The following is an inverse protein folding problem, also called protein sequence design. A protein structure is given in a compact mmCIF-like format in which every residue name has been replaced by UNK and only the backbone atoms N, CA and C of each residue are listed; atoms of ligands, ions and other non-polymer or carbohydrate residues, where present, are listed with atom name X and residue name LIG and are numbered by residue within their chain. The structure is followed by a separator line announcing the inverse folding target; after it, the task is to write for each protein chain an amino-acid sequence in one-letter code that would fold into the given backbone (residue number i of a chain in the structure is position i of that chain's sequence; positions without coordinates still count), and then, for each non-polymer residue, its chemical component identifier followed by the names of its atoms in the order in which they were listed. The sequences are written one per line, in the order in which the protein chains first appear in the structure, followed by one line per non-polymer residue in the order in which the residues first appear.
data_IF_989881182054
#
_entry.id   IF_989881182054
#
_cell.length_a   1.000
_cell.length_b   1.000
_cell.length_c   1.000
_cell.angle_alpha   90.00
_cell.angle_beta   90.00
_cell.angle_gamma   90.00
#
_symmetry.space_group_name_H-M   'P 1'
#
loop_
_entity.id
_entity.type
_entity.pdbx_description
1 polymer ?
#
# COMPACT_ATOMS: atom_id res chain seq x y z
N UNK A 1 1.75 9.08 -27.73
CA UNK A 1 1.92 9.28 -25.66
C UNK A 1 3.54 9.61 -25.47
N UNK A 2 3.93 10.37 -25.05
CA UNK A 2 5.78 10.38 -24.85
C UNK A 2 5.99 9.56 -23.18
N UNK A 3 6.80 8.83 -23.31
CA UNK A 3 6.75 7.86 -22.03
C UNK A 3 8.37 8.61 -21.38
N UNK A 4 8.93 9.41 -22.23
CA UNK A 4 9.88 9.48 -22.03
C UNK A 4 9.93 10.35 -20.46
N UNK A 5 11.00 10.71 -19.26
CA UNK A 5 10.73 11.59 -18.57
C UNK A 5 11.70 12.90 -19.01
N UNK A 6 10.64 13.74 -18.15
CA UNK A 6 11.05 15.28 -18.14
C UNK A 6 12.16 15.43 -17.43
N UNK A 7 13.14 16.64 -17.16
CA UNK A 7 14.68 16.73 -16.60
C UNK A 7 14.17 16.61 -15.09
N UNK A 8 13.31 17.40 -14.33
CA UNK A 8 12.65 17.73 -12.74
C UNK A 8 12.71 15.93 -12.67
N UNK A 9 11.56 15.24 -13.11
CA UNK A 9 11.54 14.00 -13.16
C UNK A 9 12.60 13.12 -13.10
N UNK A 10 13.30 13.11 -13.82
CA UNK A 10 14.59 12.28 -13.89
C UNK A 10 15.63 12.40 -12.94
N UNK A 11 15.20 13.74 -12.44
CA UNK A 11 16.55 14.58 -11.33
C UNK A 11 15.80 13.77 -9.85
N UNK A 12 14.55 13.94 -9.97
CA UNK A 12 13.99 13.52 -8.59
C UNK A 12 14.08 11.66 -8.11
N UNK A 13 13.70 10.73 -9.42
CA UNK A 13 14.28 9.52 -9.51
C UNK A 13 15.35 9.19 -8.79
N UNK A 14 16.50 9.56 -9.71
CA UNK A 14 17.73 9.78 -9.24
C UNK A 14 17.95 10.41 -7.40
N UNK A 15 17.58 10.96 -7.46
CA UNK A 15 17.63 11.16 -5.79
C UNK A 15 16.91 10.34 -4.99
N UNK A 16 15.63 9.54 -5.35
CA UNK A 16 15.11 8.80 -4.56
C UNK A 16 15.59 7.04 -4.47
N UNK A 17 16.03 7.20 -5.47
CA UNK A 17 16.75 5.79 -6.21
C UNK A 17 18.09 6.21 -5.04
N UNK A 18 19.07 7.10 -5.01
CA UNK A 18 20.34 7.15 -4.59
C UNK A 18 19.99 7.21 -2.83
N UNK A 19 18.94 7.91 -2.25
CA UNK A 19 18.41 7.45 -0.80
C UNK A 19 18.02 6.67 -0.52
N UNK A 20 17.39 5.34 -1.57
CA UNK A 20 16.94 3.80 -1.38
C UNK A 20 18.16 3.17 -1.19
N UNK A 21 19.44 3.15 -2.33
CA UNK A 21 20.26 2.75 -2.09
C UNK A 21 21.52 2.84 -0.92
N UNK A 22 21.74 3.89 -0.52
CA UNK A 22 22.83 4.45 0.12
C UNK A 22 22.36 4.47 1.44
N UNK A 23 20.90 5.06 1.97
CA UNK A 23 20.67 4.82 2.90
C UNK A 23 19.65 3.76 3.92
N UNK A 24 18.28 3.71 2.84
CA UNK A 24 17.15 2.75 3.45
C UNK A 24 18.00 1.66 3.11
N UNK A 25 17.77 0.74 2.22
CA UNK A 25 18.64 -0.69 1.71
C UNK A 25 19.86 -1.16 2.99
N UNK A 26 20.56 -0.12 3.13
CA UNK A 26 21.53 -0.62 4.44
C UNK A 26 21.07 -1.03 5.70
N UNK A 27 20.02 -0.27 6.11
CA UNK A 27 19.10 -0.68 6.76
C UNK A 27 18.28 -2.05 7.49
N UNK A 28 17.85 -2.51 6.28
CA UNK A 28 17.01 -3.48 6.06
C UNK A 28 17.49 -5.02 6.92
N UNK A 29 18.73 -5.33 6.82
CA UNK A 29 19.34 -6.20 7.76
C UNK A 29 19.17 -6.23 9.21
N UNK A 30 19.19 -4.80 9.89
CA UNK A 30 18.72 -4.89 11.41
C UNK A 30 17.40 -4.78 11.60
N UNK A 31 16.50 -4.52 10.58
CA UNK A 31 14.73 -5.01 11.01
C UNK A 31 15.04 -6.36 10.16
N UNK A 32 15.60 -6.75 9.64
CA UNK A 32 15.13 -8.67 9.25
C UNK A 32 16.10 -9.39 10.72
N UNK A 33 17.06 -8.77 11.31
CA UNK A 33 17.41 -9.39 12.39
C UNK A 33 16.22 -9.18 13.75
N UNK A 34 15.74 -8.39 13.76
CA UNK A 34 15.05 -7.99 14.98
C UNK A 34 13.70 -6.82 14.67
N UNK A 35 12.60 -7.42 14.32
CA UNK A 35 11.55 -6.88 13.63
C UNK A 35 10.74 -5.77 14.30
N UNK A 36 11.31 -5.67 16.00
CA UNK A 36 10.79 -4.75 16.91
C UNK A 36 11.49 -3.57 16.93
N UNK A 37 12.98 -3.48 16.10
CA UNK A 37 13.63 -2.03 15.75
C UNK A 37 12.72 -1.18 15.00
N UNK A 38 11.60 -1.85 13.83
CA UNK A 38 11.34 -1.28 12.96
C UNK A 38 10.85 -0.15 12.82
N UNK A 39 10.20 0.29 13.89
CA UNK A 39 9.70 2.02 14.61
C UNK A 39 10.91 2.83 14.44
N UNK A 40 12.01 2.34 14.55
CA UNK A 40 12.92 3.13 15.64
C UNK A 40 13.74 3.49 14.13
N UNK A 41 14.15 2.51 13.42
CA UNK A 41 15.02 2.45 12.24
C UNK A 41 13.69 3.51 11.14
N UNK A 42 12.41 3.41 11.10
CA UNK A 42 11.71 4.41 10.33
C UNK A 42 11.55 5.43 10.93
N UNK A 43 11.84 5.65 11.94
CA UNK A 43 11.53 7.51 12.86
C UNK A 43 12.99 7.79 12.12
N UNK A 44 14.33 7.36 12.20
CA UNK A 44 15.69 7.80 11.68
C UNK A 44 15.55 7.88 10.33
N UNK A 45 15.04 6.78 9.32
CA UNK A 45 14.66 7.12 7.76
C UNK A 45 14.00 8.35 7.22
N UNK A 46 12.70 8.36 8.31
CA UNK A 46 11.61 10.01 7.87
C UNK A 46 12.48 10.93 8.26
N UNK A 47 13.11 10.99 9.34
CA UNK A 47 14.48 12.78 10.18
C UNK A 47 15.51 12.52 8.55
N UNK A 48 15.98 10.85 7.73
CA UNK A 48 16.44 11.98 6.72
C UNK A 48 16.20 12.28 5.58
N UNK A 49 14.71 11.65 4.80
CA UNK A 49 13.96 11.57 3.98
C UNK A 49 13.22 13.01 4.23
N UNK A 50 13.24 13.91 5.56
CA UNK A 50 13.13 15.11 5.10
C UNK A 50 14.02 16.16 4.92
N UNK A 51 15.18 15.39 5.40
CA UNK A 51 16.41 16.34 5.63
C UNK A 51 16.71 16.51 4.35
N UNK A 52 16.44 15.30 3.49
CA UNK A 52 16.99 15.56 1.73
C UNK A 52 15.34 16.20 0.73
N UNK A 53 14.20 16.22 1.47
CA UNK A 53 12.99 16.65 0.82
C UNK A 53 12.55 15.70 -0.30
N UNK A 54 12.26 14.76 0.33
CA UNK A 54 11.75 13.31 -0.45
C UNK A 54 10.92 13.17 0.09
N UNK A 55 10.45 13.78 1.89
CA UNK A 55 9.17 13.21 2.99
C UNK A 55 7.41 13.69 1.87
N UNK A 56 6.55 12.97 1.87
CA UNK A 56 5.19 12.91 1.61
C UNK A 56 5.00 13.39 0.69
N UNK A 57 5.53 12.72 -0.39
CA UNK A 57 5.76 12.70 -2.16
C UNK A 57 4.25 13.10 -2.66
N UNK A 58 3.23 12.03 -1.93
CA UNK A 58 1.68 12.04 -2.59
C UNK A 58 0.90 13.34 -2.13
N UNK A 59 1.36 14.09 -0.88
CA UNK A 59 0.70 14.99 -0.41
C UNK A 59 0.78 16.55 -1.27
N UNK A 60 0.08 17.77 -1.43
CA UNK A 60 -0.10 18.72 -1.65
C UNK A 60 1.05 19.54 -1.28
N UNK A 61 1.62 20.39 -1.85
CA UNK A 61 2.18 21.67 -1.36
C UNK A 61 2.43 21.86 0.03
N UNK A 62 0.79 22.84 0.17
CA UNK A 62 0.10 23.33 1.05
C UNK A 62 0.68 22.63 2.29
N UNK A 63 0.37 20.99 2.52
CA UNK A 63 0.40 20.33 3.59
C UNK A 63 1.55 19.73 3.51
N UNK A 64 2.79 20.51 3.45
CA UNK A 64 3.75 19.83 3.77
C UNK A 64 4.44 18.95 2.50
N UNK A 65 3.56 18.38 1.46
CA UNK A 65 3.91 17.83 0.51
C UNK A 65 4.62 18.19 -0.28
N UNK A 66 5.32 17.30 -1.36
CA UNK A 66 5.97 17.57 -3.06
C UNK A 66 5.06 17.85 -4.15
N UNK A 67 4.07 17.49 -3.69
CA UNK A 67 2.93 18.21 -4.79
C UNK A 67 2.98 17.83 -6.26
N UNK A 68 3.83 16.10 -6.42
CA UNK A 68 3.40 15.74 -7.65
C UNK A 68 2.30 15.56 -8.40
N UNK A 69 2.89 15.57 -9.02
CA UNK A 69 1.61 14.77 -10.76
C UNK A 69 2.02 13.32 -10.18
N UNK A 70 0.66 12.64 -10.64
CA UNK A 70 0.30 11.53 -10.44
C UNK A 70 1.58 10.15 -11.47
N UNK A 71 2.00 11.29 -12.48
CA UNK A 71 3.31 10.40 -13.67
C UNK A 71 4.66 10.07 -12.49
N UNK A 72 4.68 11.77 -11.89
CA UNK A 72 5.98 11.71 -11.18
C UNK A 72 6.07 10.80 -10.01
N UNK A 73 4.74 10.61 -9.29
CA UNK A 73 4.77 9.68 -8.17
C UNK A 73 4.35 8.80 -8.53
N UNK A 74 4.50 8.22 -10.08
CA UNK A 74 4.67 6.47 -10.29
C UNK A 74 6.57 6.22 -9.57
N UNK A 75 6.99 7.13 -10.55
CA UNK A 75 8.40 7.14 -10.90
C UNK A 75 9.02 7.06 -9.50
N UNK A 76 8.76 7.92 -8.51
CA UNK A 76 8.94 8.00 -7.29
C UNK A 76 8.74 6.80 -6.15
N UNK A 77 7.44 6.09 -6.20
CA UNK A 77 7.35 5.31 -5.12
C UNK A 77 8.00 3.82 -6.21
N UNK A 78 7.80 3.66 -7.64
CA UNK A 78 8.57 2.47 -8.01
C UNK A 78 10.07 2.72 -7.23
N UNK A 79 10.78 3.94 -7.23
CA UNK A 79 11.92 3.56 -6.78
C UNK A 79 12.06 3.31 -5.59
N UNK A 80 11.32 3.69 -4.78
CA UNK A 80 11.36 4.13 -2.84
C UNK A 80 10.87 2.32 -2.75
N UNK A 81 10.03 2.22 -3.53
CA UNK A 81 9.35 0.41 -3.59
C UNK A 81 10.46 -0.35 -3.66
N UNK A 82 11.63 -0.45 -4.17
CA UNK A 82 12.45 -1.06 -4.00
C UNK A 82 13.62 -1.80 -2.80
N UNK A 83 13.08 -0.50 -1.68
CA UNK A 83 12.95 -1.23 -0.23
C UNK A 83 11.50 -1.63 0.37
N UNK A 84 10.86 -2.39 1.22
CA UNK A 84 10.19 -2.49 1.62
C UNK A 84 10.10 -1.29 3.04
N UNK A 85 11.07 -1.07 3.31
CA UNK A 85 11.13 0.22 4.36
C UNK A 85 11.35 1.98 3.22
N UNK A 86 11.12 1.35 2.13
CA UNK A 86 11.58 2.73 1.48
C UNK A 86 10.06 3.75 1.15
N UNK A 87 8.78 3.04 0.98
CA UNK A 87 8.03 4.10 0.99
C UNK A 87 7.27 4.40 2.28
N UNK A 88 7.68 3.50 3.47
CA UNK A 88 7.55 4.14 5.08
C UNK A 88 8.56 4.98 5.11
N UNK A 89 9.65 5.35 5.02
CA UNK A 89 10.97 6.06 5.13
C UNK A 89 10.22 7.99 4.27
N UNK A 90 9.59 7.58 3.27
CA UNK A 90 8.63 8.60 2.79
C UNK A 90 7.03 8.92 3.02
N UNK A 91 7.21 8.36 4.49
CA UNK A 91 5.93 8.24 4.88
C UNK A 91 4.73 8.36 3.65
N UNK A 92 4.66 7.35 3.06
CA UNK A 92 3.93 7.12 1.47
C UNK A 92 3.66 5.61 1.77
N UNK A 93 3.12 4.70 2.55
CA UNK A 93 3.13 3.72 2.96
C UNK A 93 1.36 3.35 3.51
N UNK A 94 1.00 2.58 2.69
CA UNK A 94 -0.84 2.35 3.47
C UNK A 94 -0.28 1.77 4.95
N UNK A 95 -1.12 1.82 6.05
CA UNK A 95 -2.41 2.38 5.15
C UNK A 95 -2.75 3.69 5.76
N UNK A 96 -1.55 4.14 6.07
CA UNK A 96 -1.43 6.61 6.25
C UNK A 96 -1.66 6.76 5.30
N UNK A 97 -1.08 6.67 4.27
CA UNK A 97 -0.91 7.19 2.63
C UNK A 97 -2.59 7.44 2.27
N UNK A 98 -3.31 6.41 2.29
CA UNK A 98 -4.61 6.43 1.47
C UNK A 98 -5.63 7.23 2.69
N UNK A 99 -5.14 7.03 4.24
CA UNK A 99 -6.11 7.69 5.05
C UNK A 99 -5.67 9.40 5.40
N UNK A 100 -4.47 9.61 4.84
CA UNK A 100 -4.07 10.78 4.91
C UNK A 100 -5.01 11.50 2.95
N UNK A 101 -5.12 10.84 2.09
CA UNK A 101 -5.96 11.68 1.07
C UNK A 101 -7.04 11.43 1.21
N UNK A 102 -7.70 10.73 1.99
CA UNK A 102 -9.33 10.71 2.95
C UNK A 102 -9.62 11.82 3.61
N UNK A 103 -8.78 11.99 4.55
CA UNK A 103 -8.79 12.68 5.72
C UNK A 103 -8.89 14.33 5.14
N UNK A 104 -7.90 14.25 4.20
CA UNK A 104 -7.31 15.61 3.25
C UNK A 104 -9.07 16.11 2.56
N UNK A 105 -9.50 15.61 1.57
CA UNK A 105 -11.05 15.44 1.21
C UNK A 105 -12.08 16.06 1.80
N UNK A 106 -12.05 14.88 3.09
CA UNK A 106 -13.35 14.66 3.71
C UNK A 106 -13.60 15.11 5.07
N UNK A 107 -12.71 15.28 6.00
CA UNK A 107 -12.79 15.70 7.46
C UNK A 107 -12.80 17.08 7.46
N UNK A 108 -13.41 17.89 8.01
CA UNK A 108 -13.76 18.93 8.73
C UNK A 108 -12.59 19.49 9.20
N UNK A 109 -12.12 20.86 9.98
CA UNK A 109 -10.96 21.13 10.31
C UNK A 109 -10.60 20.83 11.47
N UNK A 110 -11.29 20.99 12.47
CA UNK A 110 -11.16 19.99 14.03
C UNK A 110 -10.43 18.88 13.90
N UNK A 111 -11.20 18.02 12.59
CA UNK A 111 -10.76 16.68 12.35
C UNK A 111 -9.79 16.60 12.01
N UNK A 112 -9.09 17.30 10.82
CA UNK A 112 -8.05 17.94 10.14
C UNK A 112 -6.70 17.98 11.19
N UNK A 113 -6.94 19.44 11.87
CA UNK A 113 -5.63 19.34 13.24
C UNK A 113 -5.21 18.20 13.72
N UNK A 114 -6.60 17.54 14.35
CA UNK A 114 -6.71 16.06 15.99
C UNK A 114 -6.07 15.02 14.96
N UNK A 115 -6.39 14.63 13.30
CA UNK A 115 -5.71 13.43 13.02
C UNK A 115 -4.92 13.37 11.87
N UNK A 116 -5.10 14.51 10.92
CA UNK A 116 -4.47 14.53 9.43
C UNK A 116 -2.64 15.40 9.59
N UNK A 117 -2.50 16.34 10.72
CA UNK A 117 -1.75 17.01 10.53
C UNK A 117 -0.39 16.32 11.41
N UNK A 118 -0.98 15.33 12.65
CA UNK A 118 0.26 14.66 13.43
C UNK A 118 0.39 12.83 12.52
N UNK A 119 -0.46 12.59 11.82
CA UNK A 119 -0.40 11.61 10.71
C UNK A 119 0.79 12.03 9.47
N UNK A 120 0.44 13.33 8.63
CA UNK A 120 1.32 14.06 7.70
C UNK A 120 2.74 14.17 8.59
N UNK A 121 2.84 15.00 9.50
CA UNK A 121 4.16 14.87 10.28
C UNK A 121 4.97 13.76 10.92
N UNK A 122 3.95 11.78 10.57
CA UNK A 122 5.05 11.05 10.70
C UNK A 122 5.05 11.08 12.19
N UNK A 123 4.76 11.77 13.25
CA UNK A 123 4.09 11.92 14.55
C UNK A 123 3.49 10.54 14.95
N UNK A 124 2.02 9.74 14.31
CA UNK A 124 1.44 8.97 14.63
C UNK A 124 0.99 8.48 13.18
N UNK A 125 0.99 7.47 13.87
CA UNK A 125 0.06 6.19 12.49
C UNK A 125 -1.53 5.82 12.58
N UNK A 126 -2.07 5.45 11.91
CA UNK A 126 -3.28 5.47 11.61
C UNK A 126 -4.18 3.89 10.86
N UNK A 127 -5.35 3.49 11.08
CA UNK A 127 -5.76 2.06 10.64
C UNK A 127 -7.09 2.32 10.51
N UNK A 128 -7.17 1.55 9.35
CA UNK A 128 -8.62 1.55 8.49
C UNK A 128 -9.43 0.33 8.60
N UNK A 129 -10.45 0.33 9.22
CA UNK A 129 -10.98 -0.87 9.88
C UNK A 129 -12.64 -0.99 9.02
N UNK A 130 -12.23 -1.88 8.22
CA UNK A 130 -13.29 -2.07 7.84
C UNK A 130 -13.92 -3.17 7.02
N UNK A 131 -12.91 -4.08 6.44
CA UNK A 131 -12.99 -5.63 7.15
C UNK A 131 -13.52 -6.41 7.96
N UNK A 132 -14.12 -7.58 8.28
CA UNK A 132 -14.80 -8.15 9.41
C UNK A 132 -14.35 -9.55 9.37
N UNK A 133 -14.53 -10.57 10.42
CA UNK A 133 -14.08 -11.73 10.36
C UNK A 133 -15.74 -12.68 9.68
N UNK A 134 -16.93 -11.95 10.09
CA UNK A 134 -18.10 -13.19 9.24
C UNK A 134 -18.85 -11.75 8.52
N UNK A 135 -18.16 -10.81 7.66
CA UNK A 135 -18.76 -9.84 7.03
C UNK A 135 -18.29 -8.99 6.11
N UNK A 136 -18.29 -7.88 5.92
CA UNK A 136 -17.47 -7.15 4.81
C UNK A 136 -16.19 -8.42 4.68
N UNK A 137 -15.82 -8.15 3.23
CA UNK A 137 -14.74 -8.83 2.67
C UNK A 137 -14.29 -7.94 1.81
N UNK A 138 -14.43 -8.98 0.75
CA UNK A 138 -14.56 -8.71 -0.59
C UNK A 138 -15.62 -8.12 -1.18
N UNK A 139 -16.53 -8.94 -0.65
CA UNK A 139 -18.04 -7.90 -0.80
C UNK A 139 -18.29 -7.12 0.44
N UNK A 140 -17.98 -5.39 0.11
CA UNK A 140 -18.42 -4.37 1.65
C UNK A 140 -19.87 -4.46 1.89
N UNK A 141 -21.01 -5.48 1.45
CA UNK A 141 -22.42 -5.01 1.01
C UNK A 141 -22.49 -5.66 2.68
N UNK A 142 -21.97 -6.87 2.62
CA UNK A 142 -22.06 -7.89 4.24
C UNK A 142 -21.51 -6.80 5.33
N UNK A 143 -21.53 -5.68 5.63
CA UNK A 143 -21.21 -4.83 6.49
C UNK A 143 -21.84 -5.43 7.66
N UNK A 144 -21.45 -5.82 8.83
CA UNK A 144 -22.02 -6.42 10.22
C UNK A 144 -21.75 -4.88 11.18
N UNK A 145 -20.55 -4.65 11.18
CA UNK A 145 -20.60 -3.65 12.22
C UNK A 145 -21.90 -2.73 12.70
N UNK A 146 -22.42 -2.36 13.70
CA UNK A 146 -23.20 -1.35 13.75
C UNK A 146 -22.91 -0.06 14.37
N UNK A 147 -23.71 0.81 13.93
CA UNK A 147 -23.46 2.30 14.63
C UNK A 147 -24.81 2.55 15.01
N UNK A 148 -25.18 2.62 16.07
CA UNK A 148 -26.70 3.10 16.96
C UNK A 148 -26.67 4.17 17.17
N UNK A 149 -27.88 5.32 17.25
CA UNK A 149 -27.87 6.48 17.57
C UNK A 149 -27.77 6.63 19.40
N UNK A 150 -27.54 6.96 20.06
CA UNK A 150 -27.88 7.40 20.97
C UNK A 150 -27.29 8.87 21.72
N UNK A 151 -28.33 9.41 21.83
CA UNK A 151 -28.60 11.15 22.10
C UNK A 151 -27.90 11.79 21.38
N UNK A 152 -26.81 12.47 21.15
CA UNK A 152 -26.09 13.21 20.37
C UNK A 152 -25.01 12.98 19.37
N UNK A 153 -24.82 11.27 20.01
CA UNK A 153 -23.77 10.66 18.86
C UNK A 153 -24.31 8.59 18.77
N UNK A 154 -23.76 8.39 18.96
CA UNK A 154 -23.27 6.95 18.03
C UNK A 154 -22.33 5.67 19.27
N UNK A 155 -23.18 4.53 18.97
CA UNK A 155 -22.60 3.67 20.07
C UNK A 155 -21.87 2.78 19.07
N UNK A 156 -20.94 2.11 18.89
CA UNK A 156 -20.30 1.64 17.91
C UNK A 156 -20.14 -0.23 18.67
N UNK A 157 -20.81 -1.10 17.50
CA UNK A 157 -20.67 -2.42 17.83
C UNK A 157 -20.07 -3.38 16.71
N UNK A 158 -19.68 -4.53 17.29
CA UNK A 158 -18.78 -5.01 16.09
C UNK A 158 -17.44 -5.32 16.31
N UNK A 159 -16.96 -6.08 15.10
CA UNK A 159 -15.90 -6.87 15.37
C UNK A 159 -15.05 -6.67 13.92
N UNK A 160 -13.85 -5.73 13.51
CA UNK A 160 -12.96 -5.94 12.61
C UNK A 160 -12.19 -6.82 12.79
N UNK A 161 -11.19 -7.21 11.41
CA UNK A 161 -10.18 -7.27 11.44
C UNK A 161 -8.97 -7.36 10.21
N UNK A 162 -7.48 -8.03 9.81
CA UNK A 162 -6.92 -7.40 9.08
C UNK A 162 -6.49 -6.10 8.78
N UNK A 163 -6.76 -5.38 10.00
CA UNK A 163 -6.46 -3.83 9.94
C UNK A 163 -5.12 -3.67 10.11
N UNK A 164 -4.50 -3.03 9.23
CA UNK A 164 -3.28 -3.05 9.12
C UNK A 164 -2.93 -1.61 9.92
N UNK A 165 -1.39 -2.49 10.43
CA UNK A 165 -1.00 -1.01 11.42
C UNK A 165 -1.51 -1.01 12.88
N UNK A 166 -2.43 -2.01 12.98
CA UNK A 166 -3.32 -1.34 14.49
C UNK A 166 -2.64 -1.19 15.94
N UNK A 167 -1.67 -1.76 15.66
CA UNK A 167 -0.59 -2.19 17.53
C UNK A 167 -0.21 -0.23 17.48
N UNK A 168 0.20 0.29 16.62
CA UNK A 168 0.96 1.35 16.89
C UNK A 168 -0.17 2.63 16.10
N UNK A 169 -1.22 2.37 15.64
CA UNK A 169 -2.35 3.36 15.53
C UNK A 169 -3.12 4.37 16.74
N UNK A 170 -2.73 5.61 16.36
CA UNK A 170 -2.96 6.48 17.46
C UNK A 170 -4.97 6.48 17.28
N UNK A 171 -5.24 6.17 16.13
CA UNK A 171 -6.52 6.05 15.47
C UNK A 171 -7.11 5.38 14.62
N UNK A 172 -8.59 5.00 14.59
CA UNK A 172 -9.00 4.10 13.10
C UNK A 172 -9.95 4.73 12.75
N UNK A 173 -9.97 5.28 11.04
CA UNK A 173 -11.53 5.40 10.54
C UNK A 173 -12.14 4.04 10.14
N UNK A 174 -13.26 3.90 10.91
CA UNK A 174 -13.82 2.25 11.48
C UNK A 174 -14.93 2.64 10.71
N UNK A 175 -15.18 2.20 9.74
CA UNK A 175 -16.68 1.82 8.89
C UNK A 175 -17.58 1.04 10.08
N UNK A 176 -19.03 1.55 10.23
CA UNK A 176 -20.04 0.41 10.47
C UNK A 176 -21.35 1.34 10.10
N UNK A 177 -22.48 0.28 10.57
CA UNK A 177 -23.90 0.41 9.31
C UNK A 177 -24.54 1.48 10.45
N UNK A 178 -24.77 2.97 10.07
CA UNK A 178 -25.97 3.79 10.34
C UNK A 178 -27.11 3.57 10.22
N UNK A 179 -28.62 4.39 10.62
CA UNK A 179 -29.37 4.09 10.05
C UNK A 179 -29.61 4.77 8.63
N UNK A 180 -28.57 6.27 8.84
CA UNK A 180 -28.40 6.21 7.04
C UNK A 180 -27.74 5.43 5.92
N UNK A 181 -26.94 4.61 6.25
CA UNK A 181 -26.52 3.24 5.77
C UNK A 181 -24.66 3.15 6.37
N UNK A 182 -24.24 3.06 5.74
CA UNK A 182 -22.56 2.58 5.90
C UNK A 182 -22.23 4.13 6.24
N UNK A 183 -20.96 4.25 7.06
CA UNK A 183 -21.04 5.44 7.65
C UNK A 183 -19.58 5.23 8.53
N UNK A 184 -18.58 6.53 8.16
CA UNK A 184 -17.23 6.31 8.84
C UNK A 184 -17.19 6.93 10.06
N UNK A 185 -16.54 6.57 11.04
CA UNK A 185 -16.33 7.33 12.40
C UNK A 185 -14.68 7.27 12.66
N UNK A 186 -14.39 8.18 12.99
CA UNK A 186 -13.22 8.43 13.89
C UNK A 186 -12.77 7.97 15.05
N UNK A 187 -12.03 6.91 15.23
CA UNK A 187 -12.01 6.59 16.63
C UNK A 187 -10.66 6.45 17.74
N UNK A 188 -10.31 6.87 18.44
CA UNK A 188 -8.85 7.06 19.44
C UNK A 188 -8.79 5.47 19.46
N UNK A 189 -7.69 5.57 19.57
CA UNK A 189 -6.90 3.84 19.44
C UNK A 189 -7.26 3.74 21.48
N UNK A 190 -7.52 4.59 22.11
CA UNK A 190 -7.54 4.67 23.97
C UNK A 190 -8.99 4.65 24.11
N UNK A 191 -9.69 4.52 22.99
CA UNK A 191 -10.67 4.41 23.18
C UNK A 191 -11.55 3.29 24.30
N UNK A 192 -12.21 3.55 25.43
CA UNK A 192 -12.54 2.46 26.32
C UNK A 192 -13.27 1.16 25.88
N UNK A 193 -14.54 1.28 24.76
CA UNK A 193 -14.77 0.57 23.76
C UNK A 193 -14.10 0.24 22.39
N UNK A 194 -12.86 -0.02 22.60
CA UNK A 194 -12.31 -0.14 21.29
C UNK A 194 -10.90 -1.19 21.80
N UNK A 195 -11.02 -2.43 21.39
CA UNK A 195 -10.23 -3.45 22.16
C UNK A 195 -9.31 -3.62 20.89
N UNK A 196 -8.28 -3.80 20.97
CA UNK A 196 -6.86 -5.26 20.09
C UNK A 196 -7.08 -5.95 20.79
N UNK A 197 -7.43 -7.38 20.12
CA UNK A 197 -8.15 -8.54 20.43
C UNK A 197 -6.52 -8.76 20.21
N UNK A 198 -5.97 -8.82 18.98
CA UNK A 198 -4.72 -9.67 18.72
C UNK A 198 -4.48 -9.17 17.62
N UNK A 199 -2.92 -9.19 16.75
CA UNK A 199 -2.16 -9.01 16.07
C UNK A 199 -2.52 -10.41 15.49
N UNK A 200 -2.79 -10.38 14.26
CA UNK A 200 -3.21 -12.22 13.19
C UNK A 200 -2.00 -11.96 12.51
N UNK A 201 -1.24 -13.37 13.18
CA UNK A 201 -0.49 -14.20 12.74
C UNK A 201 -0.80 -14.19 10.60
N UNK A 202 -0.02 -13.71 9.93
CA UNK A 202 0.81 -13.14 8.65
C UNK A 202 1.47 -14.25 7.91
N UNK A 203 1.92 -14.40 6.28
CA UNK A 203 3.11 -14.49 6.50
C UNK A 203 3.58 -13.22 5.55
N UNK A 204 2.99 -12.40 5.76
CA UNK A 204 3.92 -10.56 5.60
C UNK A 204 4.03 -10.09 7.46
N UNK A 205 5.44 -10.09 6.80
CA UNK A 205 5.66 -9.33 8.52
C UNK A 205 6.32 -8.07 8.68
N UNK A 206 6.27 -7.58 7.74
CA UNK A 206 6.93 -6.29 7.51
C UNK A 206 6.09 -5.04 7.23
N UNK A 207 4.83 -5.25 8.32
CA UNK A 207 4.35 -3.90 8.52
C UNK A 207 4.26 -4.02 9.76
N UNK A 208 4.54 -3.00 10.45
CA UNK A 208 4.87 -2.25 11.69
C UNK A 208 3.51 -2.15 12.28
N UNK A 209 3.31 -2.70 13.79
CA UNK A 209 1.88 -2.63 14.27
C UNK A 209 0.93 -3.93 13.40
N UNK A 210 1.86 -4.68 12.61
CA UNK A 210 1.08 -5.90 11.88
C UNK A 210 -0.44 -5.83 11.81
N UNK A 211 -1.74 -6.63 11.67
CA UNK A 211 -2.91 -6.97 10.97
C UNK A 211 -3.72 -7.33 11.89
N UNK A 212 -4.20 -5.88 12.43
CA UNK A 212 -5.18 -6.23 13.99
C UNK A 212 -6.73 -6.75 13.92
N UNK A 213 -7.25 -7.88 14.70
CA UNK A 213 -8.33 -8.03 15.15
C UNK A 213 -8.86 -6.77 16.27
N UNK A 214 -9.66 -6.05 15.64
CA UNK A 214 -10.46 -5.01 16.69
C UNK A 214 -11.72 -5.31 16.96
N UNK A 215 -12.33 -5.37 18.63
CA UNK A 215 -13.18 -5.29 18.87
C UNK A 215 -13.95 -3.75 19.54
N UNK A 216 -15.05 -3.88 18.80
CA UNK A 216 -15.63 -2.56 19.37
C UNK A 216 -16.74 -2.59 20.47
N UNK A 217 -17.31 -2.48 21.47
CA UNK A 217 -17.90 -3.25 22.29
C UNK A 217 -18.52 -1.88 23.46
N UNK A 218 -19.47 -1.46 23.10
CA UNK A 218 -19.96 0.36 23.75
C UNK A 218 -18.88 0.82 23.30
N UNK A 219 -18.56 1.54 22.04
CA UNK A 219 -17.91 2.36 21.96
C UNK A 219 -18.76 3.46 21.56
N UNK A 220 -18.82 4.41 22.67
CA UNK A 220 -19.60 5.48 22.88
C UNK A 220 -18.74 6.64 21.68
N UNK A 221 -19.50 7.33 20.63
CA UNK A 221 -18.48 8.49 19.80
C UNK A 221 -19.90 9.27 19.63
N UNK A 222 -18.59 10.43 19.79
CA UNK A 222 -19.86 11.79 19.48
C UNK A 222 -20.10 12.31 18.22
N UNK A 223 -21.27 12.91 17.48
CA UNK A 223 -21.59 13.61 16.38
C UNK A 223 -20.10 14.06 15.45
N UNK A 224 -19.44 14.03 16.28
CA UNK A 224 -17.82 14.91 15.73
C UNK A 224 -16.93 13.68 15.03
N UNK A 225 -17.32 12.69 15.24
CA UNK A 225 -16.52 11.58 15.21
C UNK A 225 -16.82 11.38 13.82
N UNK A 226 -18.09 11.66 13.14
CA UNK A 226 -18.45 11.23 12.08
C UNK A 226 -17.33 11.91 10.82
N UNK A 227 -16.67 10.73 10.04
CA UNK A 227 -16.37 11.54 8.99
C UNK A 227 -16.91 11.72 7.87
N UNK A 228 -17.21 13.06 7.55
CA UNK A 228 -17.70 13.35 6.13
C UNK A 228 -19.43 13.25 6.90
N UNK A 229 -20.53 12.89 5.62
CA UNK A 229 -21.49 12.37 5.78
C UNK A 229 -22.33 11.20 5.91
N UNK A 230 -23.10 10.86 7.09
CA UNK A 230 -23.83 9.66 7.17
C UNK A 230 -24.42 8.78 6.27
N UNK A 231 -24.09 7.36 6.09
CA UNK A 231 -24.89 7.18 4.79
C UNK A 231 -23.34 6.70 3.79
N UNK A 232 -23.02 7.53 3.94
CA UNK A 232 -21.40 7.86 2.24
C UNK A 232 -20.52 6.83 2.72
N UNK A 233 -20.00 6.53 3.32
CA UNK A 233 -19.13 5.84 3.89
C UNK A 233 -18.40 4.85 3.37
N UNK A 234 -19.55 3.96 2.42
CA UNK A 234 -19.11 3.38 0.99
C UNK A 234 -18.66 4.04 -0.56
N UNK A 235 -19.09 5.04 -0.59
CA UNK A 235 -18.49 6.10 -1.39
C UNK A 235 -16.85 7.00 -1.30
N UNK A 236 -17.07 7.38 0.26
CA UNK A 236 -15.63 7.61 1.18
C UNK A 236 -14.75 6.21 0.66
N UNK A 237 -14.78 4.98 0.82
CA UNK A 237 -13.98 4.07 0.74
C UNK A 237 -13.82 3.79 -0.37
N UNK A 238 -14.07 4.02 -1.70
CA UNK A 238 -13.75 3.59 -2.90
C UNK A 238 -13.27 5.22 -3.37
N UNK A 239 -13.60 6.36 -2.81
CA UNK A 239 -12.71 7.63 -2.91
C UNK A 239 -11.21 7.49 -2.35
N UNK A 240 -11.09 6.52 -1.42
CA UNK A 240 -9.39 6.34 -0.61
C UNK A 240 -8.88 5.17 -1.34
N UNK A 241 -9.58 4.18 -1.81
CA UNK A 241 -9.36 3.03 -2.06
C UNK A 241 -8.81 2.93 -3.63
N UNK A 242 -9.50 4.08 -4.92
CA UNK A 242 -9.04 3.88 -6.07
C UNK A 242 -7.39 4.38 -6.42
N UNK A 243 -7.15 5.48 -5.34
CA UNK A 243 -5.55 6.00 -6.13
C UNK A 243 -4.70 5.12 -4.97
N UNK A 244 -5.02 4.06 -3.75
CA UNK A 244 -4.87 3.48 -3.10
C UNK A 244 -4.32 2.06 -3.97
N UNK A 245 -5.18 1.68 -4.48
CA UNK A 245 -4.72 0.66 -5.58
C UNK A 245 -3.35 0.63 -6.33
N UNK A 246 -3.77 1.95 -6.99
CA UNK A 246 -2.54 2.46 -7.60
C UNK A 246 -1.08 2.60 -7.35
N UNK A 247 -0.92 3.67 -5.82
CA UNK A 247 0.80 3.30 -5.21
C UNK A 247 0.50 1.87 -4.50
N UNK A 248 0.02 1.05 -4.54
CA UNK A 248 0.38 -0.20 -4.14
C UNK A 248 1.18 -0.30 -5.34
N UNK A 249 0.26 -0.59 -6.58
CA UNK A 249 0.80 -1.14 -8.05
C UNK A 249 2.40 -0.64 -7.99
N UNK A 250 2.73 0.86 -7.90
CA UNK A 250 4.03 1.50 -8.14
C UNK A 250 4.81 1.26 -6.95
N UNK A 251 4.49 0.81 -5.84
CA UNK A 251 5.62 0.36 -4.73
C UNK A 251 5.88 -1.15 -4.94
N UNK A 252 5.02 -2.01 -5.38
CA UNK A 252 4.99 -3.76 -5.78
C UNK A 252 6.00 -3.80 -6.98
N UNK A 253 5.52 -2.74 -8.22
CA UNK A 253 6.90 -2.81 -9.24
C UNK A 253 7.61 -2.78 -9.29
N UNK A 254 8.67 -1.75 -7.66
CA UNK A 254 10.39 -1.61 -7.26
C UNK A 254 10.18 -3.35 -6.51
N UNK A 255 9.41 -3.79 -5.95
CA UNK A 255 10.09 -4.74 -5.37
C UNK A 255 10.34 -5.84 -6.50
N UNK A 256 9.22 -5.64 -7.35
CA UNK A 256 9.96 -6.79 -8.62
C UNK A 256 10.93 -6.32 -9.38
N UNK A 257 11.14 -4.95 -9.62
CA UNK A 257 12.64 -4.44 -10.62
C UNK A 257 13.70 -5.29 -9.38
N UNK A 258 13.94 -4.74 -8.15
CA UNK A 258 15.15 -5.37 -7.52
C UNK A 258 15.28 -6.83 -7.54
N UNK A 259 14.20 -7.18 -6.99
CA UNK A 259 13.88 -8.59 -7.25
C UNK A 259 14.99 -9.17 -8.23
N UNK A 260 14.51 -9.27 -9.43
CA UNK A 260 14.90 -9.44 -10.80
C UNK A 260 16.41 -8.71 -10.60
N UNK A 261 16.74 -7.74 -10.32
CA UNK A 261 18.26 -7.80 -10.32
C UNK A 261 18.80 -8.20 -9.57
N UNK A 262 18.44 -8.10 -8.18
CA UNK A 262 19.65 -9.49 -7.61
C UNK A 262 19.93 -10.93 -7.99
N UNK A 263 18.72 -11.45 -8.98
CA UNK A 263 18.76 -12.81 -9.71
C UNK A 263 19.58 -13.11 -11.12
N UNK A 264 19.64 -11.36 -11.43
CA UNK A 264 20.73 -11.35 -13.03
C UNK A 264 22.39 -11.33 -11.83
N UNK A 265 22.36 -10.53 -11.12
CA UNK A 265 23.37 -10.21 -10.24
C UNK A 265 24.18 -11.53 -9.63
N UNK A 266 23.49 -12.58 -9.53
CA UNK A 266 23.64 -13.96 -9.05
C UNK A 266 24.15 -14.98 -10.09
N UNK A 267 23.31 -14.57 -11.26
CA UNK A 267 23.13 -15.63 -12.22
C UNK A 267 24.90 -15.17 -13.32
N UNK A 268 25.22 -13.87 -13.07
CA UNK A 268 26.21 -13.68 -13.40
C UNK A 268 27.72 -14.24 -13.11
N UNK A 269 27.42 -14.21 -11.95
CA UNK A 269 28.64 -14.85 -10.72
C UNK A 269 28.24 -16.36 -10.58
N UNK A 270 27.15 -17.04 -10.55
CA UNK A 270 27.51 -18.50 -10.06
C UNK A 270 27.45 -19.53 -11.24
N UNK A 271 28.96 -19.95 -11.00
CA UNK A 271 28.75 -21.32 -12.20
C UNK A 271 27.90 -22.67 -11.40
N UNK A 272 27.58 -23.62 -12.26
CA UNK A 272 27.10 -24.85 -12.52
C UNK A 272 27.09 -25.40 -13.70
N UNK A 273 27.35 -26.59 -13.64
CA UNK A 273 27.67 -27.86 -14.98
C UNK A 273 28.45 -27.29 -15.79
N UNK A 274 29.30 -26.34 -15.38
CA UNK A 274 31.02 -25.95 -16.31
C UNK A 274 30.17 -24.73 -16.73
N UNK A 275 29.51 -24.08 -16.20
CA UNK A 275 28.97 -22.66 -16.85
C UNK A 275 28.33 -21.62 -16.09
N UNK A 276 28.70 -20.37 -16.71
CA UNK A 276 27.40 -19.60 -15.32
C UNK A 276 26.06 -19.49 -15.55
N UNK A 277 25.27 -19.65 -14.69
CA UNK A 277 24.05 -19.40 -14.60
C UNK A 277 23.45 -18.77 -15.94
N UNK A 278 23.82 -17.36 -16.14
CA UNK A 278 23.65 -16.80 -16.92
C UNK A 278 23.67 -17.02 -18.70
N UNK A 279 24.38 -18.03 -18.74
CA UNK A 279 24.59 -19.25 -20.03
C UNK A 279 23.79 -20.18 -19.99
N UNK A 280 23.06 -20.57 -18.70
CA UNK A 280 21.77 -21.52 -19.49
C UNK A 280 20.40 -20.54 -19.80
N UNK A 281 20.10 -20.83 -20.94
CA UNK A 281 18.51 -20.85 -21.72
C UNK A 281 17.58 -20.60 -20.92
N UNK A 282 17.38 -21.26 -20.22
CA UNK A 282 16.43 -21.81 -18.60
C UNK A 282 15.78 -20.75 -17.91
N UNK A 283 17.80 -20.18 -17.89
CA UNK A 283 17.48 -19.03 -16.80
C UNK A 283 17.17 -17.77 -17.66
N UNK A 284 18.05 -17.42 -19.00
CA UNK A 284 17.58 -16.77 -19.84
C UNK A 284 16.23 -16.54 -19.77
N UNK A 285 15.65 -17.27 -19.89
CA UNK A 285 13.90 -17.35 -20.70
C UNK A 285 13.25 -16.56 -19.08
N UNK A 286 13.67 -17.02 -18.05
CA UNK A 286 13.30 -16.55 -16.41
C UNK A 286 13.50 -15.61 -16.60
N UNK A 287 14.68 -14.74 -17.04
CA UNK A 287 14.49 -13.52 -16.48
C UNK A 287 13.91 -12.45 -17.36
N UNK A 288 14.15 -12.80 -18.93
CA UNK A 288 13.44 -11.89 -20.12
C UNK A 288 11.66 -12.47 -20.02
N UNK A 289 11.19 -13.06 -19.35
CA UNK A 289 9.98 -12.97 -18.93
C UNK A 289 9.64 -11.84 -17.66
N UNK A 290 10.61 -11.93 -16.89
CA UNK A 290 10.60 -10.84 -15.73
C UNK A 290 10.42 -9.17 -16.56
N UNK A 291 11.39 -9.28 -17.26
CA UNK A 291 11.62 -7.90 -18.15
C UNK A 291 10.82 -7.50 -18.78
N UNK A 292 9.82 -8.67 -19.59
CA UNK A 292 8.70 -8.81 -20.33
C UNK A 292 7.21 -8.08 -19.52
N UNK A 293 7.19 -8.58 -18.28
CA UNK A 293 6.05 -8.67 -17.80
C UNK A 293 5.98 -7.23 -16.34
N UNK A 294 7.11 -6.98 -15.94
CA UNK A 294 7.47 -5.98 -15.42
C UNK A 294 7.27 -4.50 -16.21
N UNK A 295 7.80 -4.45 -17.66
CA UNK A 295 7.53 -3.30 -18.49
C UNK A 295 6.40 -3.53 -18.54
N UNK A 296 5.85 -4.48 -18.74
CA UNK A 296 3.85 -3.95 -19.06
C UNK A 296 3.63 -3.41 -17.87
N UNK A 297 3.88 -4.20 -16.70
CA UNK A 297 3.38 -3.41 -15.88
C UNK A 297 3.41 -1.95 -15.54
N UNK A 298 4.37 -1.47 -15.49
CA UNK A 298 4.71 -0.27 -15.50
C UNK A 298 4.23 1.16 -16.56
N UNK A 299 3.61 0.30 -17.79
CA UNK A 299 2.87 1.01 -18.93
C UNK A 299 1.95 1.20 -18.44
N UNK A 300 0.83 0.16 -17.87
CA UNK A 300 -0.38 0.08 -16.90
C UNK A 300 -0.52 1.02 -16.28
N UNK A 301 0.67 1.28 -15.14
CA UNK A 301 0.78 2.03 -13.90
C UNK A 301 0.74 3.58 -14.42
N UNK A 302 1.28 3.76 -15.60
CA UNK A 302 1.96 4.98 -16.07
C UNK A 302 0.53 5.43 -16.75
N UNK A 303 -0.39 4.83 -17.33
CA UNK A 303 -1.22 5.07 -18.32
C UNK A 303 -2.29 5.52 -16.86
N UNK A 304 -2.64 4.77 -16.20
CA UNK A 304 -3.51 5.24 -15.77
C UNK A 304 -3.41 6.09 -14.41
N UNK A 305 -1.94 6.63 -13.82
CA UNK A 305 -0.94 7.56 -13.65
C UNK A 305 -1.55 9.26 -14.69
N UNK A 306 -1.14 8.87 -15.72
CA UNK A 306 -1.86 9.88 -16.84
C UNK A 306 -3.30 10.19 -16.96
N UNK A 307 -4.19 9.54 -16.76
CA UNK A 307 -5.31 9.79 -16.82
C UNK A 307 -5.70 10.20 -15.50
N UNK A 308 -5.05 10.12 -14.23
CA UNK A 308 -5.48 11.00 -13.21
C UNK A 308 -5.11 12.28 -13.17
N UNK A 309 -3.75 12.51 -13.61
CA UNK A 309 -3.07 13.64 -13.86
C UNK A 309 -4.37 15.00 -14.91
N UNK A 310 -5.47 14.08 -15.65
CA UNK A 310 -6.51 14.95 -16.43
C UNK A 310 -7.79 14.85 -15.61
N UNK A 311 -7.70 14.72 -14.29
CA UNK A 311 -8.67 14.74 -13.49
C UNK A 311 -10.02 13.60 -14.04
N UNK A 312 -9.45 12.25 -14.95
CA UNK A 312 -10.11 11.11 -15.40
C UNK A 312 -10.84 10.14 -14.29
N UNK A 313 -11.47 9.62 -13.92
CA UNK A 313 -11.83 8.64 -13.28
C UNK A 313 -11.05 7.10 -13.64
N UNK A 314 -10.37 6.58 -13.07
CA UNK A 314 -9.56 5.45 -13.62
C UNK A 314 -10.11 3.92 -13.23
N UNK A 315 -10.98 3.89 -12.43
CA UNK A 315 -11.19 2.53 -11.91
C UNK A 315 -11.51 1.20 -12.71
N UNK A 316 -12.10 1.72 -14.55
CA UNK A 316 -11.16 0.64 -15.08
C UNK A 316 -9.33 0.19 -14.92
N UNK A 317 -9.45 1.22 -15.40
CA UNK A 317 -7.62 1.14 -15.32
C UNK A 317 -6.70 0.64 -14.24
N UNK A 318 -7.20 1.15 -13.38
CA UNK A 318 -6.85 0.79 -11.79
C UNK A 318 -7.13 -0.59 -11.41
N UNK A 319 -8.37 -1.42 -12.00
CA UNK A 319 -8.74 -2.55 -12.08
C UNK A 319 -7.45 -3.91 -12.57
N UNK A 320 -7.31 -3.26 -13.99
CA UNK A 320 -6.48 -3.85 -14.58
C UNK A 320 -4.89 -3.34 -14.22
N UNK A 321 -4.19 -2.76 -13.99
CA UNK A 321 -2.80 -2.79 -13.16
C UNK A 321 -2.89 -3.26 -12.39
N UNK A 322 -3.51 -3.06 -11.11
CA UNK A 322 -4.09 -3.96 -9.43
C UNK A 322 -3.90 -5.45 -9.80
N UNK A 323 -4.53 -6.26 -11.38
CA UNK A 323 -4.60 -7.58 -11.24
C UNK A 323 -2.83 -7.46 -11.97
N UNK A 324 -2.48 -7.02 -13.18
CA UNK A 324 -1.11 -7.11 -13.64
C UNK A 324 -0.41 -7.60 -13.05
N UNK A 325 -0.28 -6.39 -12.50
CA UNK A 325 0.84 -5.61 -11.31
C UNK A 325 1.11 -7.08 -10.71
N UNK A 326 0.25 -7.43 -9.75
CA UNK A 326 0.17 -8.17 -8.37
C UNK A 326 0.24 -9.41 -8.56
N UNK A 327 0.20 -10.11 -10.24
CA UNK A 327 0.63 -11.21 -10.83
C UNK A 327 1.93 -11.72 -11.05
N UNK A 328 2.11 -10.25 -11.90
CA UNK A 328 3.65 -10.08 -12.53
C UNK A 328 4.91 -10.22 -11.63
N UNK A 329 4.62 -9.33 -10.66
CA UNK A 329 5.46 -9.15 -9.24
C UNK A 329 5.75 -9.98 -8.82
N UNK A 330 4.51 -10.83 -8.66
CA UNK A 330 4.78 -12.58 -7.43
C UNK A 330 5.34 -13.61 -8.69
N UNK A 331 5.44 -12.77 -9.76
CA UNK A 331 6.18 -14.08 -10.69
C UNK A 331 7.51 -14.13 -11.34
N UNK A 332 7.70 -12.48 -10.86
CA UNK A 332 9.29 -11.95 -10.62
C UNK A 332 9.65 -12.55 -9.84
N UNK A 333 9.27 -12.33 -8.81
CA UNK A 333 9.88 -12.93 -7.08
C UNK A 333 10.14 -13.77 -7.42
N UNK A 334 8.88 -14.42 -7.74
CA UNK A 334 9.15 -16.40 -7.59
C UNK A 334 10.43 -16.62 -8.45
N UNK A 335 10.25 -16.11 -9.63
CA UNK A 335 11.47 -17.37 -10.59
C UNK A 335 12.87 -15.89 -9.99
N UNK A 336 13.17 -14.77 -9.39
CA UNK A 336 14.21 -14.52 -8.85
C UNK A 336 14.78 -15.68 -7.71
N UNK A 337 13.88 -16.21 -6.48
CA UNK A 337 14.09 -17.19 -5.94
C UNK A 337 14.15 -18.56 -6.11
N UNK A 338 13.60 -18.66 -7.23
CA UNK A 338 14.10 -19.41 -8.23
C UNK A 338 15.52 -19.74 -8.87
N UNK A 339 16.09 -18.90 -9.18
CA UNK A 339 17.32 -18.70 -9.75
C UNK A 339 18.23 -18.45 -8.99
N UNK A 340 18.19 -18.30 -8.14
CA UNK A 340 19.30 -18.27 -6.59
C UNK A 340 19.60 -19.18 -5.52
N UNK A 341 18.45 -19.86 -6.29
CA UNK A 341 18.32 -21.14 -5.30
C UNK A 341 18.57 -21.34 -3.83
N UNK A 342 18.91 -21.98 -3.36
CA UNK A 342 19.05 -22.27 -1.70
C UNK A 342 19.20 -20.90 -0.89
N UNK A 343 19.83 -19.89 -1.81
CA UNK A 343 20.45 -18.60 -1.23
C UNK A 343 19.03 -17.76 -1.32
N UNK A 344 17.98 -18.06 -2.26
CA UNK A 344 17.24 -17.44 -2.49
C UNK A 344 16.05 -17.45 -1.37
N UNK A 345 16.33 -18.95 -0.97
CA UNK A 345 15.07 -19.22 -0.03
C UNK A 345 15.66 -19.41 1.39
N UNK A 346 16.85 -18.43 1.43
CA UNK A 346 17.69 -18.09 3.27
C UNK A 346 16.87 -16.73 3.06
N UNK A 347 17.47 -15.91 4.77
CA UNK A 347 17.31 -14.70 5.18
C UNK A 347 18.77 -14.32 4.96
N UNK A 348 19.87 -14.32 3.93
CA UNK A 348 20.78 -14.18 3.68
C UNK A 348 20.60 -13.07 2.63
N UNK A 349 19.26 -13.17 1.88
CA UNK A 349 19.21 -11.79 0.78
C UNK A 349 17.13 -11.75 1.11
N UNK A 350 16.92 -10.73 0.67
CA UNK A 350 15.80 -10.04 0.82
C UNK A 350 14.65 -10.95 -0.25
N UNK A 351 14.89 -11.91 -0.87
CA UNK A 351 14.41 -12.41 -1.62
C UNK A 351 13.55 -13.52 -0.97
N UNK A 352 13.71 -13.90 -0.14
CA UNK A 352 12.31 -15.07 0.63
C UNK A 352 11.61 -13.86 1.76
N UNK A 353 12.29 -12.86 1.84
CA UNK A 353 11.07 -11.69 2.41
C UNK A 353 10.35 -11.53 0.93
N UNK A 354 10.48 -10.94 0.00
CA UNK A 354 9.88 -10.11 -1.07
C UNK A 354 9.05 -11.14 -1.30
N UNK A 355 9.17 -12.72 -1.47
CA UNK A 355 8.39 -13.68 -2.15
C UNK A 355 7.12 -13.65 -0.97
N UNK A 356 7.04 -13.63 0.39
CA UNK A 356 6.29 -13.53 1.45
C UNK A 356 5.38 -12.57 1.59
N UNK A 357 6.31 -10.87 1.10
CA UNK A 357 5.40 -9.69 1.04
C UNK A 357 4.69 -9.35 0.05
N UNK A 358 5.01 -10.15 -1.31
CA UNK A 358 4.00 -9.86 -2.52
C UNK A 358 2.78 -10.61 -2.30
N UNK A 359 2.87 -11.05 -2.06
CA UNK A 359 1.79 -12.54 -2.04
C UNK A 359 0.30 -12.01 -1.24
N UNK A 360 0.22 -11.46 -0.57
CA UNK A 360 -1.04 -10.68 -0.21
C UNK A 360 -1.78 -9.93 -0.91
N UNK A 361 -0.59 -8.89 -1.76
CA UNK A 361 -0.99 -8.25 -3.04
C UNK A 361 -1.88 -8.78 -3.70
N UNK A 362 -2.26 -9.78 -4.63
CA UNK A 362 -3.37 -10.47 -4.93
C UNK A 362 -4.90 -10.56 -4.21
N UNK A 363 -4.76 -10.07 -2.50
CA UNK A 363 -5.68 -10.47 -2.13
C UNK A 363 -6.28 -9.17 -1.53
N UNK A 364 -5.69 -7.98 -1.08
CA UNK A 364 -6.25 -7.41 -0.35
C UNK A 364 -6.29 -6.31 -1.28
N UNK A 365 -7.25 -5.39 -0.97
CA UNK A 365 -7.69 -3.77 -1.77
C UNK A 365 -8.49 -4.14 -2.70
N UNK A 366 -9.29 -5.83 -2.70
CA UNK A 366 -9.80 -6.70 -3.54
C UNK A 366 -9.06 -7.75 -4.39
N UNK A 367 -9.14 -8.84 -4.00
CA UNK A 367 -8.81 -9.83 -4.75
C UNK A 367 -8.76 -9.70 -6.06
N UNK A 368 -7.69 -10.64 -6.85
CA UNK A 368 -7.24 -10.58 -8.41
C UNK A 368 -8.92 -10.67 -9.09
N UNK A 369 -9.72 -11.52 -8.63
CA UNK A 369 -10.95 -12.14 -8.61
C UNK A 369 -12.16 -11.45 -8.73
N UNK A 370 -12.27 -10.54 -7.80
CA UNK A 370 -13.21 -9.22 -7.95
C UNK A 370 -12.56 -8.65 -8.67
N UNK A 371 -11.45 -8.12 -9.09
CA UNK A 371 -11.01 -7.33 -9.83
C UNK A 371 -11.21 -7.71 -11.31
N UNK A 372 -11.19 -8.96 -11.96
CA UNK A 372 -11.52 -9.44 -12.97
C UNK A 372 -12.64 -9.35 -13.48
N UNK A 373 -13.88 -9.62 -12.21
CA UNK A 373 -15.35 -9.86 -12.80
C UNK A 373 -15.53 -8.36 -12.57
N UNK A 374 -15.13 -7.13 -12.31
CA UNK A 374 -15.26 -6.12 -12.22
C UNK A 374 -15.30 -5.28 -13.64
N UNK A 375 -13.90 -6.22 -14.44
CA UNK A 375 -13.22 -5.59 -15.67
C UNK A 375 -14.15 -6.34 -16.80
N UNK A 376 -14.35 -7.80 -16.47
CA UNK A 376 -15.45 -8.42 -17.09
C UNK A 376 -16.74 -8.10 -17.70
N UNK A 377 -17.68 -7.64 -16.34
CA UNK A 377 -19.36 -6.81 -16.17
C UNK A 377 -18.78 -5.32 -17.09
N UNK A 378 -18.25 -4.68 -16.97
CA UNK A 378 -17.59 -3.40 -17.44
C UNK A 378 -17.68 -3.65 -19.06
N UNK A 379 -16.74 -4.68 -19.62
CA UNK A 379 -16.40 -4.94 -20.99
C UNK A 379 -18.12 -5.60 -21.71
N UNK A 380 -18.51 -6.46 -21.02
CA UNK A 380 -19.60 -7.30 -21.43
C UNK A 380 -20.96 -6.54 -21.33
N UNK A 381 -21.30 -5.60 -20.56
CA UNK A 381 -22.53 -4.56 -19.86
C UNK A 381 -22.53 -3.00 -20.30
N UNK A 382 -21.10 -2.88 -20.37
CA UNK A 382 -20.95 -1.52 -20.26
C UNK A 382 -20.54 -0.67 -21.94
N UNK A 383 -20.07 -1.75 -22.63
CA UNK A 383 -19.71 -1.46 -23.98
C UNK A 383 -17.76 -1.22 -23.87
N UNK A 384 -17.31 -1.09 -23.11
CA UNK A 384 -16.03 -0.76 -22.76
C UNK A 384 -15.02 -1.57 -23.96
N UNK A 385 -14.57 -0.86 -25.13
CA UNK A 385 -13.73 -1.96 -25.46
C UNK A 385 -12.24 -1.96 -24.75
N UNK A 386 -11.27 -2.98 -24.94
CA UNK A 386 -9.57 -3.15 -24.98
C UNK A 386 -9.35 -1.90 -25.47
#
# INVERSE_FOLDING_TARGET
MDFSLDQETAALRDRVRAFVEEVVIPREGEVAKDLGRMEEVLRELQKEAKARGLFLPHMPKELGGLGLSWRQLAVVLEEAGRSLLGPRALNAAAPDEGNMHLLHRVANEAQKRRYLYPLLSGEVRSGFAMTEPMGAGADPNLLKATARRRGRGFVLEGRKWFTTGAEGAAFFIVLARAEEGPTMFLVDRDHPGLKLVRTIPTMDHWSPGGHGEILLEGCEVGEEAVLGEPGKGFYYAELRLDPARLTHCMRWLGVGVRATELAQEYALRRESFGKRLAEHQGVQFMIADSHIELHAARLMVWHAAWKLDRGERIRHEASMAKVFVAEAVGRAVDRAVQITGGLGISEDTPLSIFYREVRPFRIYDGPSEVHRASIGKRALYKGLRP
#
